data_IF_590255985500
#
_entry.id   IF_590255985500
#
_cell.length_a   1.000
_cell.length_b   1.000
_cell.length_c   1.000
_cell.angle_alpha   90.00
_cell.angle_beta   90.00
_cell.angle_gamma   90.00
#
_symmetry.space_group_name_H-M   'P 1'
#
loop_
_entity.id
_entity.type
_entity.pdbx_description
1 polymer ?
#
# COMPACT_ATOMS: atom_id res chain seq x y z
N UNK A 1 16.47 6.69 -4.72
CA UNK A 1 15.05 6.87 -4.60
C UNK A 1 14.54 7.15 -2.98
N UNK A 2 13.99 7.71 -2.16
CA UNK A 2 13.34 7.43 -1.57
C UNK A 2 11.74 7.21 -1.42
N UNK A 3 11.44 6.36 -0.30
CA UNK A 3 10.14 5.77 -0.04
C UNK A 3 9.89 6.73 1.13
N UNK A 4 8.49 7.29 1.00
CA UNK A 4 7.83 7.69 2.42
C UNK A 4 7.20 6.21 2.84
N UNK A 5 7.75 6.17 4.09
CA UNK A 5 7.06 5.35 5.39
C UNK A 5 6.06 6.29 6.38
N UNK A 6 5.07 4.81 6.89
CA UNK A 6 4.03 5.24 7.88
C UNK A 6 4.92 5.62 9.32
N UNK A 7 4.50 6.83 9.89
CA UNK A 7 4.87 6.95 11.31
C UNK A 7 5.69 5.83 12.21
N UNK A 8 5.32 4.94 11.97
CA UNK A 8 5.92 3.52 12.65
C UNK A 8 6.80 3.29 12.06
N UNK A 9 7.53 3.38 11.00
CA UNK A 9 8.90 3.40 10.13
C UNK A 9 9.77 4.09 11.51
N UNK A 10 11.27 3.50 11.58
CA UNK A 10 12.14 4.39 11.51
C UNK A 10 12.80 5.17 10.48
N UNK A 11 13.12 6.09 10.58
CA UNK A 11 13.73 7.69 9.39
C UNK A 11 15.22 6.98 9.33
N UNK A 12 15.50 6.71 7.67
CA UNK A 12 16.36 6.44 7.11
C UNK A 12 16.76 6.56 5.90
N UNK A 13 18.19 7.00 5.37
CA UNK A 13 18.44 7.66 3.93
C UNK A 13 17.65 6.82 3.01
N UNK A 14 16.86 5.77 3.10
CA UNK A 14 15.92 5.78 1.93
C UNK A 14 14.30 5.84 2.54
N UNK A 15 14.20 5.91 3.91
CA UNK A 15 12.14 5.77 4.19
C UNK A 15 12.54 7.02 5.10
N UNK A 16 11.48 8.49 4.76
CA UNK A 16 11.46 9.85 5.02
C UNK A 16 9.70 9.07 5.69
N UNK A 17 9.55 9.82 7.05
CA UNK A 17 8.40 9.71 7.87
C UNK A 17 8.25 11.04 7.77
N UNK A 18 6.96 11.28 8.31
CA UNK A 18 6.31 12.54 8.44
C UNK A 18 7.17 13.27 9.77
N UNK A 19 7.22 14.50 9.22
CA UNK A 19 7.95 15.33 10.34
C UNK A 19 7.07 16.14 11.52
N UNK A 20 7.49 15.25 12.76
CA UNK A 20 6.66 15.45 14.02
C UNK A 20 7.22 16.80 14.88
N UNK A 21 6.51 17.35 15.82
CA UNK A 21 6.94 17.81 16.68
C UNK A 21 6.36 19.61 16.90
N UNK A 22 6.47 20.18 17.67
CA UNK A 22 6.14 21.79 18.10
C UNK A 22 6.36 22.85 17.12
N UNK A 23 7.82 22.64 16.27
CA UNK A 23 8.55 23.58 15.49
C UNK A 23 8.40 22.78 14.13
N UNK A 24 7.37 22.81 13.34
CA UNK A 24 7.33 22.39 12.01
C UNK A 24 7.60 23.46 11.19
N UNK A 25 8.13 23.46 10.22
CA UNK A 25 8.61 24.68 9.51
C UNK A 25 7.63 24.57 8.29
N UNK A 26 7.17 25.82 7.70
CA UNK A 26 6.09 25.61 6.69
C UNK A 26 6.51 25.00 5.66
N UNK A 27 7.87 24.83 5.09
CA UNK A 27 8.40 23.81 4.20
C UNK A 27 7.83 22.03 4.64
N UNK A 28 8.54 22.14 5.72
CA UNK A 28 7.88 20.37 6.33
C UNK A 28 6.54 20.36 6.62
N UNK A 29 5.37 21.25 6.37
CA UNK A 29 4.59 20.93 6.50
C UNK A 29 3.79 20.82 5.40
N UNK A 30 4.15 21.40 4.12
CA UNK A 30 3.66 21.46 2.90
C UNK A 30 4.17 19.95 2.69
N UNK A 31 5.28 19.16 2.99
CA UNK A 31 5.25 18.11 2.54
C UNK A 31 5.21 16.96 3.61
N UNK A 32 4.77 17.51 4.77
CA UNK A 32 3.54 16.54 5.43
C UNK A 32 2.06 16.33 4.53
N UNK A 33 1.26 17.61 3.86
CA UNK A 33 0.21 17.70 3.65
C UNK A 33 0.24 16.84 2.25
N UNK A 34 1.36 17.13 1.47
CA UNK A 34 1.21 16.10 0.02
C UNK A 34 1.57 14.39 0.27
N UNK A 35 2.41 14.41 1.42
CA UNK A 35 2.66 12.86 1.70
C UNK A 35 0.76 12.07 2.52
N UNK A 36 0.47 12.98 3.02
CA UNK A 36 -0.81 12.96 3.82
C UNK A 36 -1.76 12.05 2.48
N UNK A 37 -2.10 12.58 1.79
CA UNK A 37 -2.81 12.02 0.47
C UNK A 37 -2.44 10.99 0.07
N UNK A 38 -1.04 10.81 -0.51
CA UNK A 38 -0.48 9.61 -0.71
C UNK A 38 -0.77 8.38 0.14
N UNK A 39 -0.90 8.77 1.64
CA UNK A 39 -1.10 7.40 2.73
C UNK A 39 -2.50 7.09 3.13
N UNK A 40 -3.12 8.25 2.57
CA UNK A 40 -4.76 8.13 2.47
C UNK A 40 -4.79 7.22 1.41
N UNK A 41 -4.51 6.73 -0.15
CA UNK A 41 -4.52 6.04 -0.99
C UNK A 41 -4.23 4.55 -0.67
N UNK A 42 -3.02 4.44 0.30
CA UNK A 42 -2.51 3.71 0.49
C UNK A 42 -3.67 2.77 1.81
N UNK A 43 -3.98 3.34 2.56
CA UNK A 43 -4.74 2.89 3.64
C UNK A 43 -6.38 2.52 2.92
N UNK A 44 -6.81 2.84 1.63
CA UNK A 44 -7.98 2.89 0.63
C UNK A 44 -7.82 1.42 0.57
N UNK A 45 -6.08 0.84 -0.09
CA UNK A 45 -5.81 -0.40 -0.11
C UNK A 45 -6.36 -1.52 0.99
N UNK A 46 -5.27 -1.30 1.92
CA UNK A 46 -5.47 -2.29 3.18
C UNK A 46 -6.88 -2.41 3.29
N UNK A 47 -7.64 -1.66 3.37
CA UNK A 47 -9.23 -1.55 3.65
C UNK A 47 -9.86 -2.44 2.85
N UNK A 48 -9.61 -2.35 1.46
CA UNK A 48 -10.30 -3.12 0.21
C UNK A 48 -9.61 -4.80 0.54
N UNK A 49 -8.22 -4.83 0.94
CA UNK A 49 -7.81 -5.83 1.30
C UNK A 49 -8.49 -6.78 2.11
N UNK A 50 -8.81 -5.99 3.24
CA UNK A 50 -9.19 -6.35 4.56
C UNK A 50 -10.73 -6.73 4.46
N UNK A 51 -11.81 -5.98 3.58
CA UNK A 51 -13.33 -5.92 3.51
C UNK A 51 -13.42 -7.34 2.98
N UNK A 52 -12.38 -7.57 2.05
CA UNK A 52 -12.57 -8.40 0.86
C UNK A 52 -12.69 -10.12 1.35
N UNK A 53 -11.15 -9.71 1.88
CA UNK A 53 -10.47 -11.57 2.69
C UNK A 53 -10.46 -10.74 4.13
N UNK A 54 -11.55 -11.30 4.86
CA UNK A 54 -11.75 -11.05 6.46
C UNK A 54 -10.19 -11.67 7.32
N UNK A 55 -9.96 -13.27 6.80
CA UNK A 55 -8.62 -14.01 7.56
C UNK A 55 -7.82 -12.98 7.56
N UNK A 56 -7.44 -12.29 6.53
CA UNK A 56 -5.99 -11.49 6.33
C UNK A 56 -5.89 -10.54 7.68
N UNK A 57 -7.57 -10.11 8.14
CA UNK A 57 -7.13 -9.29 9.66
C UNK A 57 -7.27 -10.07 10.73
N UNK A 58 -7.63 -11.29 10.46
CA UNK A 58 -7.10 -12.01 11.67
C UNK A 58 -5.54 -12.35 12.21
N UNK A 59 -5.29 -11.77 13.01
CA UNK A 59 -3.94 -11.96 13.57
C UNK A 59 -3.63 -13.34 14.34
N UNK A 60 -4.77 -14.08 15.04
CA UNK A 60 -4.09 -15.59 15.44
C UNK A 60 -4.37 -16.93 14.21
N UNK A 61 -4.70 -16.31 13.14
CA UNK A 61 -3.88 -16.84 11.86
C UNK A 61 -3.00 -16.63 11.28
N UNK A 62 -2.56 -14.97 11.00
CA UNK A 62 -1.67 -14.68 10.16
C UNK A 62 -0.67 -14.21 11.20
N UNK A 63 0.00 -15.22 11.76
CA UNK A 63 1.36 -14.89 12.55
C UNK A 63 2.53 -15.61 11.76
N UNK A 64 3.32 -14.70 11.99
CA UNK A 64 4.72 -15.17 11.44
C UNK A 64 5.79 -16.35 12.05
N UNK A 65 5.94 -16.95 11.26
CA UNK A 65 6.56 -18.52 11.61
C UNK A 65 5.29 -19.79 11.55
N UNK A 66 4.14 -19.03 12.02
CA UNK A 66 2.83 -19.98 11.36
C UNK A 66 2.33 -20.33 10.08
N UNK A 67 2.02 -19.12 9.68
CA UNK A 67 1.45 -18.95 8.19
C UNK A 67 2.04 -18.69 7.26
N UNK A 68 2.48 -18.06 5.68
CA UNK A 68 3.40 -17.69 5.03
C UNK A 68 2.69 -16.17 4.70
N UNK A 69 2.06 -15.44 5.92
CA UNK A 69 2.33 -14.48 5.90
C UNK A 69 2.61 -13.25 4.55
N UNK A 70 3.28 -13.17 4.56
CA UNK A 70 3.70 -12.18 3.02
C UNK A 70 3.15 -13.23 1.37
N UNK A 71 3.28 -14.61 1.95
CA UNK A 71 2.90 -15.11 0.24
C UNK A 71 0.98 -15.22 0.42
N UNK A 72 0.19 -15.27 1.90
CA UNK A 72 -0.59 -14.93 1.70
C UNK A 72 -1.53 -13.76 1.21
N UNK A 73 -0.38 -12.36 1.72
CA UNK A 73 -1.47 -11.28 1.66
C UNK A 73 -0.80 -10.65 0.20
N UNK A 74 0.44 -11.09 -0.49
CA UNK A 74 0.87 -10.86 -1.93
C UNK A 74 -0.25 -11.53 -2.64
N UNK A 75 -1.01 -12.72 -2.15
CA UNK A 75 -1.73 -13.29 -3.03
C UNK A 75 -3.42 -12.77 -3.07
N UNK A 76 -3.62 -12.25 -1.76
CA UNK A 76 -4.86 -11.60 -1.64
C UNK A 76 -5.17 -9.83 -2.09
N UNK A 77 -3.80 -9.25 -1.96
CA UNK A 77 -3.65 -7.84 -3.09
C UNK A 77 -3.66 -8.24 -4.18
N UNK A 78 -2.77 -9.28 -4.85
CA UNK A 78 -3.40 -9.88 -6.53
C UNK A 78 -5.08 -9.56 -6.84
N UNK A 79 -5.76 -10.24 -5.86
CA UNK A 79 -6.82 -10.94 -6.39
C UNK A 79 -7.76 -9.59 -5.85
N UNK A 80 -7.31 -9.08 -5.06
CA UNK A 80 -8.03 -7.70 -4.63
C UNK A 80 -7.77 -6.66 -5.80
N UNK A 81 -6.36 -6.36 -6.52
CA UNK A 81 -6.36 -5.59 -7.81
C UNK A 81 -7.38 -6.34 -8.75
N UNK A 82 -7.83 -7.37 -8.84
CA UNK A 82 -8.35 -8.37 -9.87
C UNK A 82 -9.85 -7.70 -9.31
N UNK A 83 -10.22 -7.95 -8.70
CA UNK A 83 -11.86 -7.57 -8.04
C UNK A 83 -11.96 -6.00 -8.40
N UNK A 84 -11.32 -5.29 -8.27
CA UNK A 84 -11.19 -3.88 -8.37
C UNK A 84 -11.25 -3.40 -9.89
N UNK A 85 -11.14 -4.25 -10.69
CA UNK A 85 -11.30 -4.02 -11.83
C UNK A 85 -13.23 -4.22 -12.80
N UNK A 86 -13.63 -5.16 -11.98
CA UNK A 86 -14.76 -5.58 -12.12
C UNK A 86 -15.74 -4.28 -11.08
N UNK A 87 -15.35 -4.33 -10.16
CA UNK A 87 -16.62 -3.58 -8.90
C UNK A 87 -16.05 -1.83 -8.42
N UNK A 88 -15.05 -1.38 -9.30
CA UNK A 88 -13.91 -0.44 -8.76
C UNK A 88 -13.91 0.21 -7.38
N UNK A 89 -12.63 0.91 -7.24
CA UNK A 89 -12.39 1.37 -6.17
C UNK A 89 -12.42 2.91 -5.33
N UNK A 90 -12.88 2.91 -4.71
CA UNK A 90 -12.85 4.67 -4.12
C UNK A 90 -11.03 5.69 -4.61
N UNK A 91 -10.02 4.93 -4.89
CA UNK A 91 -8.66 5.25 -5.44
C UNK A 91 -9.22 5.61 -6.77
N UNK A 92 -9.81 4.83 -8.01
CA UNK A 92 -9.46 5.17 -8.47
C UNK A 92 -10.51 6.38 -8.91
N UNK A 93 -11.58 6.56 -8.53
CA UNK A 93 -12.33 7.57 -8.55
C UNK A 93 -12.01 8.96 -8.03
N UNK A 94 -11.04 8.88 -6.89
CA UNK A 94 -10.23 10.01 -6.29
C UNK A 94 -9.14 10.34 -7.00
N UNK A 95 -8.45 9.62 -7.62
CA UNK A 95 -7.37 10.23 -8.75
C UNK A 95 -7.92 10.61 -10.37
N UNK A 96 -9.10 10.10 -10.39
CA UNK A 96 -9.96 10.02 -11.99
C UNK A 96 -8.91 9.32 -12.88
N UNK A 97 -8.49 8.02 -12.33
CA UNK A 97 -7.96 7.25 -13.15
C UNK A 97 -8.44 5.98 -13.86
N UNK A 98 -9.02 5.72 -15.06
CA UNK A 98 -9.29 4.75 -15.50
C UNK A 98 -8.62 3.64 -15.33
N UNK A 99 -9.06 1.91 -14.76
CA UNK A 99 -7.90 1.30 -14.36
C UNK A 99 -7.87 0.56 -15.74
N UNK A 100 -6.75 -0.27 -16.02
CA UNK A 100 -6.04 -0.74 -16.91
C UNK A 100 -7.18 -1.83 -17.01
N UNK A 101 -6.83 -2.85 -18.29
CA UNK A 101 -7.88 -4.06 -18.54
C UNK A 101 -7.23 -5.11 -17.61
N UNK A 102 -8.18 -6.43 -17.21
CA UNK A 102 -7.34 -7.38 -16.35
C UNK A 102 -6.78 -8.03 -17.37
N UNK A 103 -6.53 -7.96 -18.51
CA UNK A 103 -5.49 -8.75 -18.98
C UNK A 103 -4.52 -8.02 -19.07
N UNK A 104 -4.49 -6.79 -19.19
CA UNK A 104 -3.12 -5.56 -19.60
C UNK A 104 -2.31 -6.20 -18.14
N UNK A 105 -2.90 -6.13 -17.11
CA UNK A 105 -2.57 -6.25 -15.80
C UNK A 105 -2.14 -7.51 -15.47
N UNK A 106 -2.77 -8.54 -15.78
CA UNK A 106 -2.31 -10.45 -15.65
C UNK A 106 -0.88 -10.62 -16.72
N UNK A 107 -0.91 -9.66 -18.03
CA UNK A 107 -0.06 -10.01 -18.73
C UNK A 107 1.41 -9.50 -18.61
N UNK A 108 0.77 -8.14 -17.98
CA UNK A 108 2.18 -7.65 -17.36
C UNK A 108 3.05 -8.45 -16.54
N UNK A 109 4.05 -8.94 -16.98
CA UNK A 109 5.00 -9.42 -16.20
C UNK A 109 5.16 -8.57 -14.79
N UNK A 110 4.48 -8.03 -14.41
CA UNK A 110 4.77 -6.90 -13.08
C UNK A 110 3.94 -7.75 -12.07
N UNK A 111 4.17 -8.97 -11.74
CA UNK A 111 4.36 -9.47 -10.51
C UNK A 111 5.83 -9.10 -9.77
N UNK A 112 6.86 -8.81 -10.63
CA UNK A 112 7.77 -8.53 -9.58
C UNK A 112 8.40 -6.83 -9.96
N UNK A 113 7.83 -6.46 -10.10
CA UNK A 113 7.77 -4.66 -10.00
C UNK A 113 6.77 -3.74 -9.34
N UNK A 114 5.82 -3.72 -9.21
CA UNK A 114 4.65 -3.20 -8.51
C UNK A 114 4.69 -3.19 -7.20
N UNK A 115 4.88 -4.25 -6.40
CA UNK A 115 4.79 -4.78 -5.30
C UNK A 115 6.36 -4.67 -4.81
N UNK A 116 7.17 -5.18 -5.48
CA UNK A 116 8.39 -5.42 -5.15
C UNK A 116 9.52 -3.78 -4.60
N UNK A 117 8.69 -3.08 -5.70
CA UNK A 117 9.47 -1.15 -5.80
C UNK A 117 8.46 -0.63 -4.51
N UNK A 118 7.59 -1.44 -3.20
CA UNK A 118 6.85 -0.40 -2.76
C UNK A 118 7.23 -1.38 -1.59
N UNK A 119 7.68 -2.69 -1.44
CA UNK A 119 7.57 -4.10 -0.31
C UNK A 119 8.75 -4.68 -0.12
N UNK A 120 9.69 -4.22 -0.53
CA UNK A 120 10.76 -5.26 -0.96
C UNK A 120 12.31 -5.29 0.29
N UNK A 121 11.70 -4.22 1.50
CA UNK A 121 12.47 -4.04 2.49
C UNK A 121 11.61 -4.48 3.95
N UNK A 122 10.57 -5.34 3.28
CA UNK A 122 10.64 -5.88 5.23
C UNK A 122 10.63 -7.17 5.30
N UNK A 123 12.19 -6.89 5.85
CA UNK A 123 12.83 -8.14 6.28
C UNK A 123 13.42 -7.98 7.88
#
# INVERSE_FOLDING_TARGET
LIIYGDPVYMQTLHIQVPHKGFNITPGQAAVNASMSQVRIASKWGYGKVTSVWGFVDYTQHMQLQRTPVGTIYKVTVLLTNCHTFFYRGVTSSHFNIQPPLLEDYLHCNIYASLFERCFQHVN
#
